data_IF_936741146192
#
_entry.id   IF_936741146192
#
_cell.length_a   1.000
_cell.length_b   1.000
_cell.length_c   1.000
_cell.angle_alpha   90.00
_cell.angle_beta   90.00
_cell.angle_gamma   90.00
#
_symmetry.space_group_name_H-M   'P 1'
#
loop_
_entity.id
_entity.type
_entity.pdbx_description
1 polymer ?
#
# COMPACT_ATOMS: atom_id res chain seq x y z
N UNK A 1 -8.62 -32.14 37.75
CA UNK A 1 -6.82 -32.27 37.37
C UNK A 1 -6.62 -31.82 36.36
N UNK A 2 -6.53 -30.63 36.01
CA UNK A 2 -6.21 -29.84 34.90
C UNK A 2 -4.68 -29.76 34.35
N UNK A 3 -4.75 -30.50 33.22
CA UNK A 3 -3.69 -29.62 32.48
C UNK A 3 -3.43 -28.57 31.62
N UNK A 4 -2.94 -27.35 32.09
CA UNK A 4 -2.83 -26.36 31.77
C UNK A 4 -1.49 -25.69 30.48
N UNK A 5 -2.82 -26.19 29.35
CA UNK A 5 -1.90 -26.10 28.11
C UNK A 5 -1.93 -24.81 28.08
N UNK A 6 0.06 -24.39 28.29
CA UNK A 6 0.64 -23.39 28.31
C UNK A 6 0.83 -22.97 26.96
N UNK A 7 -0.01 -21.80 26.30
CA UNK A 7 0.58 -20.69 25.01
C UNK A 7 1.39 -20.25 25.05
N UNK A 8 2.27 -21.20 24.01
CA UNK A 8 3.77 -20.93 23.29
C UNK A 8 3.04 -19.75 22.33
N UNK A 9 3.43 -18.33 22.38
CA UNK A 9 3.01 -17.58 20.73
C UNK A 9 4.22 -18.27 20.08
N UNK A 10 5.27 -19.02 20.19
CA UNK A 10 6.28 -18.86 19.51
C UNK A 10 6.77 -20.68 19.01
N UNK A 11 6.03 -21.49 19.46
CA UNK A 11 6.13 -22.80 19.15
C UNK A 11 5.88 -23.60 18.47
N UNK A 12 4.40 -23.19 17.48
CA UNK A 12 4.00 -23.88 16.38
C UNK A 12 4.22 -23.90 15.05
N UNK A 13 5.22 -24.82 14.63
CA UNK A 13 5.47 -24.63 13.88
C UNK A 13 4.53 -24.96 12.33
N UNK A 14 4.49 -23.79 11.57
CA UNK A 14 2.98 -23.94 10.57
C UNK A 14 2.59 -25.40 9.95
N UNK A 15 1.72 -26.28 9.73
CA UNK A 15 1.40 -26.88 9.58
C UNK A 15 2.10 -27.55 7.85
N UNK A 16 2.27 -28.64 7.39
CA UNK A 16 2.95 -29.00 6.14
C UNK A 16 1.75 -29.18 4.83
N UNK A 17 2.37 -27.84 4.30
CA UNK A 17 1.88 -27.57 2.89
C UNK A 17 1.23 -28.91 2.34
N UNK A 18 -0.41 -29.31 2.27
CA UNK A 18 -0.78 -30.53 1.39
C UNK A 18 -1.27 -29.25 0.15
N UNK A 19 -0.53 -29.93 -1.22
CA UNK A 19 -0.77 -29.06 -2.37
C UNK A 19 -2.27 -30.07 -2.66
N UNK A 20 -2.01 -31.05 -2.72
CA UNK A 20 -3.51 -31.51 -3.31
C UNK A 20 -5.13 -31.07 -2.59
N UNK A 21 -4.81 -30.36 -1.35
CA UNK A 21 -6.09 -29.96 -0.44
C UNK A 21 -7.02 -29.27 -1.42
N UNK A 22 -6.37 -28.44 -2.18
CA UNK A 22 -7.07 -27.28 -2.65
C UNK A 22 -7.30 -27.85 -4.73
N UNK A 23 -7.77 -27.16 -5.79
CA UNK A 23 -7.88 -27.94 -6.95
C UNK A 23 -7.24 -26.68 -7.67
N UNK A 24 -6.83 -26.98 -9.13
CA UNK A 24 -5.63 -26.35 -9.43
C UNK A 24 -6.75 -24.94 -9.70
N UNK A 25 -7.59 -24.53 -10.37
CA UNK A 25 -8.44 -23.69 -10.38
C UNK A 25 -8.09 -22.41 -8.95
N UNK A 26 -8.54 -23.08 -7.70
CA UNK A 26 -8.33 -22.18 -6.55
C UNK A 26 -6.68 -21.85 -5.78
N UNK A 27 -5.57 -22.74 -6.68
CA UNK A 27 -4.33 -22.47 -6.49
C UNK A 27 -3.71 -21.31 -7.56
N UNK A 28 -4.66 -21.39 -8.65
CA UNK A 28 -4.11 -20.55 -9.46
C UNK A 28 -4.61 -18.84 -9.30
N UNK A 29 -5.93 -18.54 -8.84
CA UNK A 29 -6.38 -17.83 -7.87
C UNK A 29 -5.95 -17.15 -7.08
N UNK A 30 -5.75 -18.04 -6.38
CA UNK A 30 -4.75 -17.44 -5.18
C UNK A 30 -3.03 -16.64 -5.41
N UNK A 31 -2.77 -17.41 -6.39
CA UNK A 31 -1.54 -16.70 -6.90
C UNK A 31 -1.43 -15.65 -8.05
N UNK A 32 -2.73 -15.41 -8.59
CA UNK A 32 -3.14 -13.85 -8.89
C UNK A 32 -3.80 -13.29 -7.59
N UNK A 33 -3.97 -13.44 -6.95
CA UNK A 33 -4.13 -12.60 -5.50
C UNK A 33 -3.38 -11.93 -4.97
N UNK A 34 -2.31 -12.84 -4.84
CA UNK A 34 -1.37 -12.74 -4.73
C UNK A 34 -0.30 -11.87 -5.29
N UNK A 35 -0.04 -11.41 -6.37
CA UNK A 35 0.50 -11.01 -7.57
C UNK A 35 -0.20 -9.08 -7.64
N UNK A 36 -1.91 -9.07 -7.72
CA UNK A 36 -2.49 -7.96 -7.50
C UNK A 36 -2.04 -7.20 -6.20
N UNK A 37 -1.94 -8.13 -5.13
CA UNK A 37 -2.15 -7.41 -3.76
C UNK A 37 -0.19 -7.26 -3.45
N UNK A 38 0.68 -7.85 -4.28
CA UNK A 38 1.99 -7.37 -4.15
C UNK A 38 2.09 -5.74 -4.96
N UNK A 39 1.62 -6.02 -6.74
CA UNK A 39 1.57 -4.73 -7.27
C UNK A 39 0.81 -3.51 -6.39
N UNK A 40 -0.37 -3.63 -6.37
CA UNK A 40 -1.03 -3.00 -5.57
C UNK A 40 -0.26 -2.17 -4.36
N UNK A 41 0.43 -2.93 -3.69
CA UNK A 41 1.09 -2.34 -2.39
C UNK A 41 1.96 -1.31 -2.93
N UNK A 42 3.12 -1.97 -3.79
CA UNK A 42 4.18 -1.31 -4.62
C UNK A 42 3.51 0.09 -5.29
N UNK A 43 2.46 -0.19 -6.05
CA UNK A 43 2.11 1.21 -6.66
C UNK A 43 1.50 2.51 -5.58
N UNK A 44 1.01 2.04 -4.77
CA UNK A 44 0.70 2.91 -3.55
C UNK A 44 2.15 3.01 -2.82
N UNK A 45 3.19 2.79 -2.25
CA UNK A 45 4.26 2.93 -1.63
C UNK A 45 4.26 4.00 -3.04
N UNK A 46 4.83 3.51 -4.13
CA UNK A 46 5.51 4.86 -5.34
C UNK A 46 4.85 5.85 -5.43
N UNK A 47 3.47 5.84 -5.50
CA UNK A 47 2.27 7.17 -5.32
C UNK A 47 2.63 8.09 -4.34
N UNK A 48 2.20 7.03 -3.28
CA UNK A 48 2.80 8.20 -1.67
C UNK A 48 4.04 9.07 -1.70
N UNK A 49 5.40 8.24 -2.33
CA UNK A 49 6.61 8.64 -2.30
C UNK A 49 6.82 9.88 -3.58
N UNK A 50 5.96 9.74 -4.45
CA UNK A 50 6.16 10.88 -5.43
C UNK A 50 5.24 11.87 -5.30
N UNK A 51 4.28 11.81 -4.60
CA UNK A 51 3.29 12.81 -4.02
C UNK A 51 4.15 13.78 -2.79
N UNK A 52 5.11 12.89 -1.69
CA UNK A 52 5.14 13.86 -1.00
C UNK A 52 6.95 14.64 -1.47
N UNK A 53 7.03 13.88 -2.73
CA UNK A 53 8.74 14.52 -3.20
C UNK A 53 7.98 15.91 -4.20
N UNK A 54 7.06 15.35 -4.93
CA UNK A 54 6.60 17.10 -5.11
C UNK A 54 6.00 17.82 -4.51
N UNK A 55 5.33 17.67 -2.66
CA UNK A 55 5.37 18.83 -2.20
C UNK A 55 6.43 18.92 -1.53
N UNK A 56 7.41 18.33 -1.83
CA UNK A 56 8.80 18.98 -1.03
C UNK A 56 9.52 19.52 -1.62
N UNK A 57 9.23 19.18 -3.26
CA UNK A 57 9.92 20.31 -4.31
C UNK A 57 9.32 21.45 -4.25
N UNK A 58 7.92 21.74 -3.79
CA UNK A 58 7.24 23.40 -3.73
C UNK A 58 7.45 24.08 -2.45
N UNK A 59 7.40 23.01 -1.21
CA UNK A 59 8.68 23.67 -0.16
C UNK A 59 9.52 24.11 -0.35
N UNK A 60 10.93 23.24 -0.64
CA UNK A 60 11.94 24.20 -0.74
C UNK A 60 12.60 25.03 -2.01
N UNK A 61 11.26 25.41 -2.95
CA UNK A 61 11.72 25.90 -4.12
C UNK A 61 11.57 28.00 -3.24
N UNK A 62 13.33 28.51 -3.44
CA UNK A 62 13.38 29.68 -3.32
C UNK A 62 12.72 30.69 -3.93
N UNK A 63 12.20 30.46 -5.09
CA UNK A 63 11.71 31.40 -5.55
C UNK A 63 10.68 31.99 -5.61
N UNK A 64 9.68 31.47 -4.88
CA UNK A 64 8.48 31.62 -4.63
C UNK A 64 8.41 32.39 -3.22
N UNK A 65 7.58 33.33 -3.72
CA UNK A 65 6.87 34.16 -2.63
C UNK A 65 5.63 33.65 -1.90
N UNK A 66 5.27 34.43 -0.69
CA UNK A 66 4.76 32.90 0.20
C UNK A 66 3.32 33.30 -0.41
N UNK A 67 2.57 33.97 -0.66
CA UNK A 67 1.32 33.95 -1.33
C UNK A 67 1.35 32.82 -3.42
N UNK A 68 2.16 33.05 -3.65
CA UNK A 68 2.82 32.36 -4.84
C UNK A 68 2.45 31.06 -4.14
N UNK A 69 3.48 30.61 -3.43
CA UNK A 69 3.59 29.36 -3.02
C UNK A 69 2.21 28.75 -2.35
N UNK A 70 1.36 29.27 -1.38
CA UNK A 70 0.14 28.89 -0.60
C UNK A 70 -0.85 28.67 -1.87
N UNK A 71 -0.55 29.47 -3.41
CA UNK A 71 -1.14 28.99 -4.10
C UNK A 71 -1.30 27.94 -5.18
N UNK A 72 0.02 27.84 -4.71
CA UNK A 72 0.22 26.51 -6.11
C UNK A 72 0.15 25.09 -4.96
N UNK A 73 0.55 25.45 -3.59
CA UNK A 73 0.10 24.10 -2.82
C UNK A 73 -1.66 23.80 -2.83
N UNK A 74 -2.28 24.91 -2.78
CA UNK A 74 -3.90 24.62 -3.27
C UNK A 74 -4.09 24.01 -4.39
N UNK A 75 -3.46 24.47 -5.44
CA UNK A 75 -3.43 23.76 -7.02
C UNK A 75 -2.64 22.23 -6.77
N UNK A 76 -1.66 22.21 -6.52
CA UNK A 76 -1.23 20.45 -6.01
C UNK A 76 -2.04 19.92 -5.27
N UNK A 77 -2.89 20.12 -4.29
CA UNK A 77 -4.05 19.34 -3.68
C UNK A 77 -5.32 19.11 -4.70
N UNK A 78 -5.66 19.82 -5.37
CA UNK A 78 -6.81 19.87 -6.18
C UNK A 78 -6.63 18.90 -7.17
N UNK A 79 -5.16 19.04 -7.61
CA UNK A 79 -4.95 18.06 -8.60
C UNK A 79 -4.73 16.40 -8.16
N UNK A 80 -3.89 16.54 -6.89
CA UNK A 80 -4.17 15.37 -6.36
C UNK A 80 -5.32 14.58 -5.67
N UNK A 81 -6.22 15.47 -5.22
CA UNK A 81 -7.64 14.65 -4.92
C UNK A 81 -8.71 14.46 -6.19
N UNK A 82 -8.20 14.98 -7.56
CA UNK A 82 -8.40 14.61 -8.94
C UNK A 82 -7.99 13.16 -9.16
N UNK A 83 -6.68 13.11 -9.42
CA UNK A 83 -5.85 11.95 -9.36
C UNK A 83 -6.47 10.88 -8.86
N UNK A 84 -6.53 11.03 -7.16
CA UNK A 84 -6.98 10.00 -6.62
C UNK A 84 -8.46 9.40 -6.96
N UNK A 85 -9.66 10.90 -7.23
CA UNK A 85 -11.29 10.18 -7.57
C UNK A 85 -10.88 9.87 -8.86
N UNK A 86 -10.23 9.99 -10.09
CA UNK A 86 -9.65 9.25 -11.02
C UNK A 86 -9.21 7.67 -10.86
N UNK A 87 -8.06 7.09 -9.88
CA UNK A 87 -7.89 6.07 -9.55
C UNK A 87 -9.12 4.98 -8.81
N UNK A 88 -10.00 5.70 -8.77
CA UNK A 88 -11.04 4.81 -7.82
C UNK A 88 -12.48 4.51 -8.51
N UNK A 89 -12.19 5.81 -10.07
CA UNK A 89 -13.39 5.48 -10.95
C UNK A 89 -13.16 3.60 -11.50
#
# INVERSE_FOLDING_TARGET
MSSQQSSTIFGDQPPTKNPDKYSPAIQDDAQALKRETKDFVLENVERARARNQRAKELENDPTLSGIERERREAKLKNSESEFLRFLRR
#
